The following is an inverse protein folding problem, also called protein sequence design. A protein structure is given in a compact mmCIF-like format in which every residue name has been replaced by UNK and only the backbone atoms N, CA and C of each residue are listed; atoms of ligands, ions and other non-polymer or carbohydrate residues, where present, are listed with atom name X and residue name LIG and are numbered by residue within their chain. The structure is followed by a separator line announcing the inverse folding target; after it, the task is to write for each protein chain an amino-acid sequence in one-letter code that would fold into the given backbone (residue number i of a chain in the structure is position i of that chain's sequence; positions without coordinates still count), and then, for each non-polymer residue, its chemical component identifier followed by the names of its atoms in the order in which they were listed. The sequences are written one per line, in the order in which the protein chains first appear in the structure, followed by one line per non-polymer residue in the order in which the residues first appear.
data_IF_077737669479
#
_entry.id   IF_077737669479
#
_cell.length_a   1.000
_cell.length_b   1.000
_cell.length_c   1.000
_cell.angle_alpha   90.00
_cell.angle_beta   90.00
_cell.angle_gamma   90.00
#
_symmetry.space_group_name_H-M   'P 1'
#
loop_
_entity.id
_entity.type
_entity.pdbx_description
1 polymer ?
#
# COMPACT_ATOMS: atom_id res chain seq x y z
N UNK A 1 -1.31 -16.14 -12.48
CA UNK A 1 -1.59 -15.46 -11.93
C UNK A 1 -1.65 -16.24 -10.47
N UNK A 2 -0.91 -17.47 -10.19
CA UNK A 2 -1.22 -18.37 -9.11
C UNK A 2 -1.48 -17.72 -7.65
N UNK A 3 -1.08 -16.69 -7.36
CA UNK A 3 -0.88 -15.90 -6.46
C UNK A 3 -2.23 -15.00 -5.89
N UNK A 4 -3.22 -14.78 -6.70
CA UNK A 4 -4.11 -14.23 -6.84
C UNK A 4 -5.50 -15.03 -6.49
N UNK A 5 -4.98 -16.94 -6.84
CA UNK A 5 -6.03 -17.86 -6.38
C UNK A 5 -6.67 -17.39 -5.25
N UNK A 6 -8.17 -17.64 -5.03
CA UNK A 6 -8.82 -17.55 -3.56
C UNK A 6 -8.91 -16.20 -3.17
N UNK A 7 -8.60 -15.52 -3.76
CA UNK A 7 -8.37 -13.96 -3.28
C UNK A 7 -9.64 -13.30 -4.21
N UNK A 8 -10.57 -12.29 -3.47
CA UNK A 8 -11.81 -11.99 -4.13
C UNK A 8 -11.95 -10.44 -3.56
N UNK A 9 -11.33 -10.12 -2.74
CA UNK A 9 -10.74 -8.58 -2.56
C UNK A 9 -9.43 -8.06 -2.39
N UNK A 10 -8.33 -7.27 -3.14
CA UNK A 10 -7.12 -6.77 -3.10
C UNK A 10 -6.83 -5.40 -2.88
N UNK A 11 -5.65 -5.25 -1.94
CA UNK A 11 -5.37 -3.69 -1.75
C UNK A 11 -4.04 -3.96 -2.25
N UNK A 12 -3.48 -2.71 -3.51
CA UNK A 12 -2.49 -2.82 -3.94
C UNK A 12 -1.67 -1.09 -3.34
N UNK A 13 -0.70 -1.73 -2.65
CA UNK A 13 0.19 -0.52 -2.52
C UNK A 13 1.11 0.49 -3.29
N UNK A 14 1.45 1.31 -3.82
CA UNK A 14 2.41 1.84 -4.69
C UNK A 14 2.92 3.00 -3.74
N UNK A 15 4.22 2.27 -3.96
CA UNK A 15 5.38 3.62 -3.24
C UNK A 15 5.44 4.81 -4.13
N UNK A 16 5.95 5.97 -3.71
CA UNK A 16 6.01 7.20 -4.61
C UNK A 16 6.96 7.40 -5.53
N UNK A 17 8.08 6.21 -5.44
CA UNK A 17 9.54 6.41 -6.40
C UNK A 17 8.83 5.88 -7.25
N UNK A 18 8.04 4.69 -7.36
CA UNK A 18 7.20 4.24 -8.75
C UNK A 18 6.56 4.83 -9.20
N UNK A 19 5.76 6.12 -8.74
CA UNK A 19 4.90 6.68 -9.56
C UNK A 19 5.24 8.19 -9.59
N UNK A 20 6.46 8.81 -8.92
CA UNK A 20 6.62 9.82 -9.67
C UNK A 20 8.17 10.01 -9.73
N UNK A 21 9.20 10.54 -10.95
CA UNK A 21 10.30 10.60 -10.96
C UNK A 21 10.93 11.60 -10.44
N UNK A 22 11.55 11.21 -9.24
CA UNK A 22 12.73 12.08 -8.53
C UNK A 22 13.32 13.17 -9.17
N UNK A 23 13.54 13.12 -10.27
CA UNK A 23 14.00 13.67 -10.61
C UNK A 23 13.38 15.25 -11.42
N UNK A 24 12.26 14.49 -11.96
CA UNK A 24 11.50 15.68 -12.82
C UNK A 24 10.30 16.36 -11.86
N UNK A 25 9.90 15.41 -10.65
CA UNK A 25 8.87 15.46 -10.16
C UNK A 25 7.44 15.47 -10.73
N UNK A 26 7.39 14.65 -11.78
CA UNK A 26 6.30 14.33 -12.70
C UNK A 26 5.65 13.01 -12.34
N UNK A 27 4.92 12.61 -12.89
CA UNK A 27 4.36 11.52 -12.81
C UNK A 27 4.93 10.13 -14.06
N UNK A 28 5.08 8.92 -13.78
CA UNK A 28 5.59 8.16 -14.49
C UNK A 28 4.77 7.59 -15.23
N UNK A 29 4.12 8.53 -16.71
CA UNK A 29 2.77 7.78 -16.96
C UNK A 29 3.07 6.67 -17.73
N UNK A 30 4.28 6.38 -18.11
CA UNK A 30 4.59 5.17 -19.34
C UNK A 30 4.43 3.99 -18.04
N UNK A 31 4.98 3.83 -17.11
CA UNK A 31 4.53 3.03 -15.83
C UNK A 31 2.72 2.77 -14.96
N UNK A 32 2.22 4.67 -14.79
CA UNK A 32 1.27 4.16 -14.46
C UNK A 32 0.24 3.48 -15.75
N UNK A 33 0.21 3.63 -16.89
CA UNK A 33 -0.24 2.48 -18.03
C UNK A 33 -0.57 1.64 -18.22
N UNK A 34 1.04 0.94 -17.47
CA UNK A 34 1.13 -0.55 -17.36
C UNK A 34 0.70 -0.93 -16.41
N UNK A 35 0.21 -0.27 -15.53
CA UNK A 35 0.22 -0.54 -14.01
C UNK A 35 -1.35 -0.48 -14.39
N UNK A 36 -2.01 0.24 -15.61
CA UNK A 36 -3.78 0.15 -15.24
C UNK A 36 -4.08 -0.91 -16.58
N UNK A 37 -3.32 -1.63 -17.03
CA UNK A 37 -3.55 -2.42 -17.97
C UNK A 37 -3.62 -3.91 -16.84
N UNK A 38 -2.71 -3.93 -15.67
CA UNK A 38 -2.53 -5.08 -14.71
C UNK A 38 -4.43 -4.73 -13.72
N UNK A 39 -4.16 -3.40 -13.71
CA UNK A 39 -6.03 -3.25 -13.16
C UNK A 39 -6.89 -3.84 -13.60
N UNK A 40 -7.16 -3.74 -14.91
CA UNK A 40 -8.23 -4.15 -16.10
C UNK A 40 -7.94 -5.43 -16.15
N UNK A 41 -6.71 -6.21 -16.01
CA UNK A 41 -6.77 -7.60 -15.63
C UNK A 41 -7.49 -8.41 -14.93
N UNK A 42 -7.39 -7.90 -13.38
CA UNK A 42 -7.64 -7.64 -12.66
C UNK A 42 -9.21 -7.93 -12.05
N UNK A 43 -9.66 -6.70 -12.42
CA UNK A 43 -10.84 -6.25 -12.81
C UNK A 43 -12.02 -6.89 -13.57
N UNK A 44 -11.28 -7.40 -14.98
CA UNK A 44 -11.90 -8.68 -15.57
C UNK A 44 -12.51 -9.91 -15.22
N UNK A 45 -11.60 -10.00 -13.90
CA UNK A 45 -11.61 -11.49 -13.53
C UNK A 45 -12.68 -11.63 -12.61
N UNK A 46 -12.99 -10.52 -12.11
CA UNK A 46 -14.13 -9.74 -11.07
C UNK A 46 -13.38 -10.01 -9.80
N UNK A 47 -12.00 -9.42 -9.54
CA UNK A 47 -11.49 -9.53 -8.68
C UNK A 47 -11.83 -7.56 -8.25
N UNK A 48 -12.29 -7.77 -6.64
CA UNK A 48 -12.37 -6.07 -5.87
C UNK A 48 -10.99 -5.51 -5.74
N UNK A 49 -10.43 -4.53 -6.44
CA UNK A 49 -9.32 -3.44 -6.32
C UNK A 49 -9.25 -2.43 -5.50
N UNK A 50 -8.59 -2.09 -4.36
CA UNK A 50 -8.13 -1.19 -3.80
C UNK A 50 -6.99 -0.73 -3.62
N UNK A 51 -6.57 0.78 -4.42
CA UNK A 51 -5.24 0.89 -4.73
C UNK A 51 -4.60 1.88 -3.45
N UNK A 52 -3.99 1.58 -2.54
CA UNK A 52 -3.33 2.88 -1.98
C UNK A 52 -2.03 3.82 -2.02
N UNK A 53 -2.25 4.80 -2.83
CA UNK A 53 -1.03 5.55 -3.49
C UNK A 53 -0.09 6.11 -2.69
N UNK A 54 0.64 6.97 -2.55
CA UNK A 54 1.57 7.91 -2.38
C UNK A 54 2.10 8.48 -3.48
N UNK A 55 3.04 9.88 -2.95
CA UNK A 55 3.13 10.71 -4.23
C UNK A 55 2.61 12.30 -4.43
N UNK A 56 1.67 12.25 -3.56
CA UNK A 56 1.04 13.79 -3.64
C UNK A 56 1.90 14.88 -3.13
N UNK A 57 2.51 14.86 -1.86
CA UNK A 57 3.58 15.68 -1.69
C UNK A 57 4.74 15.63 -3.05
N UNK A 58 5.02 14.76 -2.96
CA UNK A 58 6.26 15.01 -4.44
C UNK A 58 5.92 15.84 -5.13
N UNK A 59 4.77 15.70 -5.79
CA UNK A 59 3.81 16.14 -7.21
C UNK A 59 3.70 17.71 -6.54
N UNK A 60 3.21 17.95 -5.82
CA UNK A 60 2.31 19.46 -5.54
C UNK A 60 4.34 20.31 -5.35
N UNK A 61 5.08 19.43 -4.41
CA UNK A 61 6.40 20.23 -4.14
C UNK A 61 6.97 20.94 -5.65
N UNK A 62 6.80 19.86 -6.86
CA UNK A 62 6.93 20.67 -8.07
C UNK A 62 6.25 21.87 -8.44
N UNK A 63 4.79 21.80 -8.44
CA UNK A 63 3.87 22.35 -9.09
C UNK A 63 4.16 24.00 -7.99
N UNK A 64 4.57 23.73 -6.96
CA UNK A 64 4.85 24.95 -5.84
C UNK A 64 6.15 25.25 -5.85
N UNK A 65 6.84 24.39 -6.78
CA UNK A 65 8.33 24.83 -7.05
C UNK A 65 9.47 25.30 -5.95
N UNK A 66 8.93 24.50 -4.72
CA UNK A 66 10.08 24.76 -3.46
C UNK A 66 11.20 23.65 -3.75
N UNK A 67 11.98 24.22 -2.96
CA UNK A 67 13.55 23.91 -3.37
C UNK A 67 14.01 22.29 -2.46
N UNK A 68 15.04 21.56 -3.60
CA UNK A 68 15.11 20.34 -2.86
C UNK A 68 15.62 20.32 -1.00
N UNK A 69 15.64 20.95 -0.29
CA UNK A 69 15.84 21.40 1.19
C UNK A 69 14.39 20.26 1.70
N UNK A 70 14.41 20.23 3.03
CA UNK A 70 13.82 19.77 3.99
C UNK A 70 12.40 20.00 3.94
N UNK A 71 11.19 20.14 3.92
CA UNK A 71 9.67 21.04 3.69
C UNK A 71 9.41 21.17 4.90
N UNK A 72 9.17 22.34 6.29
CA UNK A 72 8.26 22.40 7.17
C UNK A 72 6.47 21.38 7.27
N UNK A 73 6.11 21.42 8.19
CA UNK A 73 4.83 20.32 7.71
C UNK A 73 4.14 21.60 7.22
N UNK A 74 3.75 22.46 7.75
CA UNK A 74 2.72 23.70 6.55
C UNK A 74 3.24 23.54 4.87
N UNK A 75 4.53 23.49 4.77
CA UNK A 75 4.53 23.70 2.97
C UNK A 75 4.64 21.73 2.50
N UNK A 76 4.58 20.92 3.57
CA UNK A 76 4.34 19.62 3.29
C UNK A 76 3.05 19.32 2.62
N UNK A 77 1.92 19.68 3.64
CA UNK A 77 0.97 19.81 4.00
C UNK A 77 0.05 20.84 2.23
N UNK A 78 0.81 22.23 2.23
CA UNK A 78 0.06 22.45 1.16
C UNK A 78 0.99 21.70 -0.32
N UNK A 79 2.03 21.26 -0.34
CA UNK A 79 2.59 20.14 -1.45
C UNK A 79 1.19 19.00 -1.44
N UNK A 80 0.62 18.69 -0.40
CA UNK A 80 -0.40 17.53 -0.93
C UNK A 80 -1.45 17.88 -1.10
N UNK A 81 -2.15 18.88 -0.92
CA UNK A 81 -2.97 19.43 -1.75
C UNK A 81 -2.80 19.78 -2.55
N UNK A 82 -2.31 20.19 -3.36
CA UNK A 82 -1.75 20.39 -4.18
C UNK A 82 -1.64 19.43 -5.29
N UNK A 83 -0.43 18.51 -5.01
CA UNK A 83 -0.17 17.20 -5.92
C UNK A 83 -1.29 16.41 -5.35
N UNK A 84 -2.33 15.99 -4.67
CA UNK A 84 -3.42 15.34 -4.55
C UNK A 84 -4.56 15.34 -5.71
N UNK A 85 -4.60 16.66 -6.19
CA UNK A 85 -5.21 16.65 -7.39
C UNK A 85 -5.12 16.14 -8.78
N UNK A 86 -3.24 16.34 -9.03
CA UNK A 86 -2.58 15.36 -9.86
C UNK A 86 -2.86 14.26 -9.92
N UNK A 87 -2.14 13.30 -8.58
CA UNK A 87 -2.23 12.06 -8.15
C UNK A 87 -4.32 11.69 -9.11
N UNK A 88 -4.59 11.75 -8.10
CA UNK A 88 -6.20 11.55 -8.95
C UNK A 88 -6.69 11.95 -10.20
N UNK A 89 -6.21 12.82 -10.64
CA UNK A 89 -6.32 12.98 -12.54
C UNK A 89 -5.44 11.80 -12.87
N UNK A 90 -4.44 11.99 -12.44
CA UNK A 90 -4.10 10.92 -13.38
C UNK A 90 -4.49 9.14 -13.41
N UNK A 91 -4.63 8.80 -12.17
CA UNK A 91 -5.36 7.35 -11.71
C UNK A 91 -6.60 7.26 -12.80
N UNK A 92 -7.37 8.48 -12.53
CA UNK A 92 -8.68 8.58 -13.44
C UNK A 92 -7.91 8.42 -14.83
N UNK A 93 -6.88 9.09 -15.46
CA UNK A 93 -7.12 9.36 -16.83
C UNK A 93 -6.25 7.63 -17.05
N UNK A 94 -5.70 6.95 -16.72
CA UNK A 94 -5.29 5.68 -17.10
C UNK A 94 -5.85 4.84 -16.62
N UNK A 95 -7.08 4.34 -15.85
CA UNK A 95 -8.31 3.83 -15.66
C UNK A 95 -9.57 4.30 -16.81
N UNK A 96 -9.46 5.13 -16.95
CA UNK A 96 -10.17 5.60 -18.02
C UNK A 96 -10.66 5.17 -19.11
N UNK A 97 -9.12 4.64 -19.59
CA UNK A 97 -8.98 4.39 -20.96
C UNK A 97 -9.55 2.31 -21.08
N UNK A 98 -9.58 1.75 -19.99
CA UNK A 98 -10.09 0.60 -19.75
C UNK A 98 -11.67 0.93 -19.60
N UNK A 99 -12.13 1.65 -19.41
CA UNK A 99 -13.66 2.12 -18.93
C UNK A 99 -13.53 1.54 -17.10
N UNK A 100 -12.78 2.29 -16.68
CA UNK A 100 -12.75 1.59 -15.49
C UNK A 100 -12.93 3.28 -14.64
N UNK A 101 -13.86 3.17 -13.49
CA UNK A 101 -14.27 4.62 -12.79
C UNK A 101 -13.52 4.49 -11.73
N UNK A 102 -12.87 5.52 -11.09
CA UNK A 102 -12.10 5.77 -9.94
C UNK A 102 -13.06 6.74 -8.92
N UNK A 103 -12.18 6.34 -7.82
CA UNK A 103 -13.18 7.11 -6.52
C UNK A 103 -11.63 7.60 -5.85
N UNK A 104 -11.55 8.89 -5.44
CA UNK A 104 -10.34 9.13 -3.85
C UNK A 104 -11.23 9.38 -3.26
N UNK A 105 -10.40 8.47 -1.62
CA UNK A 105 -10.26 8.33 -0.31
C UNK A 105 -9.61 8.40 0.26
N UNK A 106 -9.65 9.95 0.65
CA UNK A 106 -8.41 10.38 2.19
C UNK A 106 -8.86 10.09 3.87
N UNK A 107 -8.40 9.59 4.14
CA UNK A 107 -7.52 9.32 5.73
C UNK A 107 -6.88 9.24 6.36
N UNK A 108 -7.03 9.09 7.22
CA UNK A 108 -5.82 9.52 8.48
C UNK A 108 -6.04 7.91 9.54
N UNK A 109 -4.36 7.89 9.55
CA UNK A 109 -4.25 6.65 10.59
C UNK A 109 -5.45 6.80 12.07
N UNK A 110 -5.56 7.95 12.07
CA UNK A 110 -6.82 8.23 13.50
C UNK A 110 -7.93 7.95 13.19
N UNK A 111 -8.20 7.81 11.95
CA UNK A 111 -10.15 7.11 11.23
C UNK A 111 -10.21 6.07 11.70
N UNK A 112 -8.96 4.97 11.75
CA UNK A 112 -9.44 3.43 11.84
C UNK A 112 -9.27 3.64 13.46
N UNK A 113 -9.00 4.37 14.42
CA UNK A 113 -9.02 4.39 15.94
C UNK A 113 -10.59 4.85 16.17
N UNK A 114 -11.01 5.46 15.73
CA UNK A 114 -12.46 6.25 15.51
C UNK A 114 -13.57 4.96 15.10
N UNK A 115 -14.30 4.31 16.08
CA UNK A 115 -15.35 3.05 15.74
C UNK A 115 -15.97 3.89 14.26
N UNK A 116 -16.80 4.75 14.53
CA UNK A 116 -17.54 5.31 13.82
C UNK A 116 -17.47 5.99 12.47
N UNK A 117 -16.11 6.93 12.33
CA UNK A 117 -15.36 7.19 11.60
C UNK A 117 -14.89 5.63 10.37
N UNK A 118 -14.48 4.28 11.08
CA UNK A 118 -14.05 2.84 10.95
C UNK A 118 -15.29 2.54 9.76
N UNK A 119 -16.34 2.35 10.81
CA UNK A 119 -17.32 2.03 9.91
C UNK A 119 -17.94 2.38 8.86
N UNK A 120 -17.76 4.25 8.74
CA UNK A 120 -18.27 4.74 7.46
C UNK A 120 -17.24 4.62 6.38
N UNK A 121 -16.00 4.66 6.78
CA UNK A 121 -15.46 4.36 5.37
C UNK A 121 -15.02 3.24 5.11
N UNK A 122 -15.41 2.09 5.78
CA UNK A 122 -15.35 0.65 5.50
C UNK A 122 -16.69 0.56 4.33
N UNK A 123 -18.25 0.98 4.71
CA UNK A 123 -19.18 1.25 3.88
C UNK A 123 -18.81 2.39 2.75
N UNK A 124 -18.88 3.07 2.72
CA UNK A 124 -18.42 3.72 1.54
C UNK A 124 -17.56 3.22 0.59
N UNK A 125 -16.45 2.44 1.02
CA UNK A 125 -15.47 1.82 -0.08
C UNK A 125 -16.41 0.28 -0.67
N UNK A 126 -16.77 -0.55 0.50
CA UNK A 126 -17.83 -1.32 0.12
C UNK A 126 -18.57 -1.14 -0.97
N UNK A 127 -19.57 0.28 -0.96
CA UNK A 127 -20.47 0.63 -1.71
C UNK A 127 -19.92 1.17 -3.46
N UNK A 128 -18.56 1.41 -3.25
CA UNK A 128 -17.98 2.05 -4.33
C UNK A 128 -17.33 0.69 -5.28
N UNK A 129 -17.06 0.13 -4.72
CA UNK A 129 -16.72 -1.88 -5.40
C UNK A 129 -17.21 -2.38 -5.59
N UNK A 130 -19.35 -2.25 -4.93
CA UNK A 130 -19.94 -2.92 -5.21
C UNK A 130 -20.77 -2.38 -6.78
N UNK A 131 -20.36 -1.01 -7.39
CA UNK A 131 -20.46 -0.24 -7.85
C UNK A 131 -19.27 -1.10 -9.07
N UNK A 132 -18.48 -1.29 -8.81
CA UNK A 132 -17.40 -1.72 -10.35
C UNK A 132 -16.47 -0.39 -10.06
N UNK A 133 -16.39 0.25 -8.83
CA UNK A 133 -15.07 1.52 -8.71
C UNK A 133 -13.96 0.83 -8.16
N UNK A 134 -12.91 1.74 -8.64
CA UNK A 134 -11.82 1.48 -7.91
C UNK A 134 -11.16 2.19 -6.98
N UNK A 135 -11.42 2.35 -5.41
CA UNK A 135 -10.91 3.29 -4.82
C UNK A 135 -9.61 3.54 -4.84
N UNK A 136 -8.74 4.97 -5.01
CA UNK A 136 -7.97 5.77 -4.88
C UNK A 136 -7.23 5.98 -3.62
N UNK A 137 -7.17 5.11 -2.07
CA UNK A 137 -6.88 5.90 -1.11
C UNK A 137 -5.33 6.43 -0.89
N UNK A 138 -5.56 7.63 -0.06
CA UNK A 138 -4.29 8.13 0.59
C UNK A 138 -4.42 9.07 1.50
N UNK A 139 -3.11 8.68 2.46
CA UNK A 139 -3.24 9.97 3.80
C UNK A 139 -3.99 10.85 3.19
N UNK A 140 -4.74 11.34 3.93
CA UNK A 140 -5.17 12.90 4.16
C UNK A 140 -4.76 13.79 5.05
N UNK A 141 -3.03 13.99 3.92
CA UNK A 141 -1.75 14.99 4.38
C UNK A 141 -2.37 16.33 5.06
N UNK A 142 -3.43 16.74 4.92
CA UNK A 142 -3.47 18.11 4.81
C UNK A 142 -4.18 18.39 5.87
N UNK A 143 -4.30 17.75 7.17
CA UNK A 143 -5.05 17.35 8.41
C UNK A 143 -3.95 16.62 9.26
N UNK A 144 -3.39 15.41 9.06
CA UNK A 144 -2.12 14.79 9.09
C UNK A 144 -1.32 15.70 10.16
N UNK A 145 -0.97 15.26 11.18
CA UNK A 145 0.14 15.86 12.01
C UNK A 145 1.54 14.92 12.09
N UNK A 146 1.36 13.66 12.96
CA UNK A 146 2.55 13.03 13.61
C UNK A 146 3.06 12.24 11.97
N UNK A 147 1.87 11.75 11.31
CA UNK A 147 2.44 10.62 10.00
C UNK A 147 3.24 11.31 8.60
N UNK A 148 2.55 12.88 8.74
CA UNK A 148 3.43 12.86 7.84
C UNK A 148 5.13 12.84 7.98
N UNK A 149 5.55 12.87 9.19
CA UNK A 149 6.96 12.64 9.24
C UNK A 149 7.17 11.65 9.08
N UNK A 150 6.71 10.62 8.80
CA UNK A 150 6.98 9.09 8.72
C UNK A 150 6.72 8.37 7.13
N UNK A 151 5.73 9.53 6.88
CA UNK A 151 5.18 8.85 5.10
C UNK A 151 5.27 7.24 5.07
N UNK A 152 4.83 6.88 5.81
CA UNK A 152 4.45 5.39 6.02
C UNK A 152 3.18 4.71 5.19
N UNK A 153 2.72 4.62 4.04
CA UNK A 153 1.62 3.93 3.58
C UNK A 153 1.67 2.55 3.47
N UNK A 154 2.71 1.77 3.76
CA UNK A 154 2.99 0.71 4.00
C UNK A 154 1.83 0.36 5.69
N UNK A 155 1.74 1.02 6.32
CA UNK A 155 1.23 0.82 7.59
C UNK A 155 -0.52 1.54 7.07
N UNK A 156 -0.89 2.04 6.31
CA UNK A 156 -2.03 2.64 5.65
C UNK A 156 -2.61 2.03 4.82
N UNK A 157 -2.06 0.96 4.24
CA UNK A 157 -2.55 0.35 3.36
C UNK A 157 -3.27 -1.30 4.00
N UNK A 158 -2.06 -1.64 5.00
CA UNK A 158 -2.62 -2.64 6.04
C UNK A 158 -3.69 -2.26 6.63
N UNK A 159 -3.71 -1.22 7.51
CA UNK A 159 -5.43 -0.56 7.75
C UNK A 159 -6.42 -0.27 7.07
N UNK A 160 -6.58 -0.30 6.05
CA UNK A 160 -7.20 -0.21 4.66
C UNK A 160 -7.32 -1.95 4.33
N UNK A 161 -6.62 -2.67 4.32
CA UNK A 161 -6.72 -4.07 3.91
C UNK A 161 -7.55 -4.57 5.34
N UNK A 162 -7.48 -4.25 6.21
CA UNK A 162 -8.20 -4.95 7.63
C UNK A 162 -9.43 -4.24 7.44
N UNK A 163 -9.47 -2.48 7.19
CA UNK A 163 -10.81 -2.17 7.25
C UNK A 163 -11.75 -2.55 6.65
N UNK A 164 -11.66 -3.31 4.91
CA UNK A 164 -12.57 -3.81 3.96
C UNK A 164 -12.34 -5.35 3.81
N UNK A 165 -11.55 -5.56 4.90
CA UNK A 165 -11.70 -7.74 4.70
C UNK A 165 -11.16 -7.65 3.86
N UNK A 166 -9.89 -7.33 2.84
CA UNK A 166 -9.06 -7.77 2.27
C UNK A 166 -8.52 -8.99 2.28
N UNK A 167 -8.79 -10.51 0.90
CA UNK A 167 -7.92 -11.27 0.84
C UNK A 167 -6.52 -10.95 0.88
N UNK A 168 -5.56 -10.16 0.65
CA UNK A 168 -4.89 -10.18 -0.19
C UNK A 168 -3.99 -8.60 -0.15
N UNK A 169 -2.75 -8.65 0.55
CA UNK A 169 -2.25 -6.52 0.28
C UNK A 169 -1.15 -6.82 -0.22
N UNK A 170 -0.47 -6.04 -1.73
CA UNK A 170 0.40 -6.33 -1.83
C UNK A 170 1.23 -4.94 -1.82
N UNK A 171 2.13 -5.26 -1.53
CA UNK A 171 3.09 -3.57 -1.29
C UNK A 171 3.88 -3.89 -2.80
N UNK A 172 3.78 -3.23 -3.77
CA UNK A 172 5.33 -2.71 -4.73
C UNK A 172 5.99 -2.05 -4.31
N UNK A 173 7.47 -1.81 -4.40
CA UNK A 173 8.65 -1.40 -3.74
C UNK A 173 9.79 -1.29 -4.82
N UNK A 174 10.91 -0.97 -4.46
CA UNK A 174 11.97 -1.19 -5.01
C UNK A 174 12.78 -2.29 -4.94
N UNK A 175 12.15 -3.00 -4.02
CA UNK A 175 13.14 -3.74 -3.43
C UNK A 175 11.91 -5.26 -3.80
N UNK A 176 12.74 -6.51 -4.40
CA UNK A 176 11.98 -7.38 -4.90
C UNK A 176 11.48 -8.80 -3.43
N UNK A 177 11.52 -8.23 -2.32
CA UNK A 177 11.37 -9.25 -1.51
C UNK A 177 12.32 -8.75 0.21
N UNK A 178 11.93 -9.74 1.12
CA UNK A 178 12.31 -9.59 2.29
C UNK A 178 13.87 -10.82 2.07
N UNK A 179 15.01 -10.33 2.92
CA UNK A 179 16.32 -10.36 2.93
C UNK A 179 16.52 -10.63 4.27
N UNK A 180 17.81 -11.87 4.48
CA UNK A 180 18.32 -11.89 6.12
C UNK A 180 19.39 -10.87 6.55
N UNK A 181 19.81 -9.64 5.17
CA UNK A 181 20.40 -8.62 5.53
C UNK A 181 20.44 -7.55 4.05
N UNK A 182 21.22 -6.52 4.33
CA UNK A 182 20.97 -5.50 2.46
C UNK A 182 21.67 -6.23 1.86
N UNK A 183 21.09 -6.88 0.57
CA UNK A 183 21.34 -7.49 -0.26
C UNK A 183 22.62 -6.72 -1.40
N UNK A 184 22.81 -5.44 -1.12
CA UNK A 184 23.31 -4.59 -1.77
C UNK A 184 24.95 -4.33 -1.05
N UNK A 185 24.49 -4.45 0.23
CA UNK A 185 25.79 -4.52 0.83
C UNK A 185 26.54 -6.36 1.46
N UNK A 186 25.50 -6.72 1.66
CA UNK A 186 25.80 -8.51 2.00
C UNK A 186 25.55 -9.10 1.05
N UNK A 187 26.43 -9.98 0.16
CA UNK A 187 26.27 -10.90 -1.28
C UNK A 187 26.13 -12.04 -0.64
N UNK A 188 25.89 -12.67 0.73
CA UNK A 188 25.50 -13.85 1.03
C UNK A 188 23.94 -13.49 1.88
N UNK A 189 23.33 -12.38 1.78
CA UNK A 189 21.85 -11.88 2.04
C UNK A 189 21.50 -13.10 1.42
N UNK A 190 20.46 -13.76 2.26
CA UNK A 190 19.59 -14.81 2.04
C UNK A 190 18.19 -14.37 1.62
N UNK A 191 17.77 -14.64 0.66
CA UNK A 191 16.26 -14.26 0.39
C UNK A 191 14.86 -15.10 0.59
N UNK A 192 14.07 -15.17 1.19
CA UNK A 192 12.80 -15.41 1.82
C UNK A 192 11.56 -15.22 1.00
N UNK A 193 11.15 -16.36 0.10
CA UNK A 193 10.00 -16.91 -0.87
C UNK A 193 9.08 -16.73 0.17
N UNK A 194 8.84 -16.96 2.03
CA UNK A 194 7.50 -17.43 2.36
C UNK A 194 8.42 -17.33 3.82
N UNK A 195 7.57 -16.71 4.29
CA UNK A 195 7.42 -16.42 6.53
C UNK A 195 6.12 -16.59 6.92
N UNK A 196 5.83 -17.45 7.45
CA UNK A 196 4.91 -17.87 8.26
C UNK A 196 4.43 -17.45 9.40
N UNK A 197 5.56 -16.94 9.94
CA UNK A 197 5.52 -16.29 11.28
C UNK A 197 6.58 -15.30 11.29
N UNK A 198 5.92 -14.14 11.69
CA UNK A 198 6.90 -13.18 12.03
C UNK A 198 7.55 -13.31 13.10
N UNK A 199 8.66 -14.29 13.51
CA UNK A 199 9.38 -13.81 15.10
C UNK A 199 10.61 -12.63 15.01
N UNK A 200 10.95 -12.75 16.49
CA UNK A 200 11.90 -11.82 16.70
C UNK A 200 13.33 -11.61 15.82
N UNK A 201 13.29 -12.77 15.85
CA UNK A 201 14.49 -12.79 14.81
C UNK A 201 14.80 -12.36 12.90
N UNK A 202 13.30 -12.24 12.78
CA UNK A 202 12.91 -11.87 11.47
C UNK A 202 12.78 -10.02 11.64
N UNK A 203 12.33 -9.85 12.79
CA UNK A 203 12.37 -8.37 13.19
C UNK A 203 13.70 -7.78 13.32
N UNK A 204 14.56 -8.49 13.69
CA UNK A 204 15.84 -7.82 13.97
C UNK A 204 15.92 -7.53 13.05
N UNK A 205 16.39 -8.73 11.85
CA UNK A 205 16.84 -8.46 10.14
C UNK A 205 16.58 -6.92 9.46
N UNK A 206 15.18 -6.80 9.71
CA UNK A 206 14.87 -5.77 9.51
C UNK A 206 14.91 -3.89 9.77
N UNK A 207 15.72 -4.62 11.21
CA UNK A 207 16.43 -3.35 11.66
C UNK A 207 17.70 -2.94 11.25
N UNK A 208 18.45 -3.64 10.83
CA UNK A 208 19.85 -3.76 10.43
C UNK A 208 19.97 -3.26 8.91
N UNK A 209 18.73 -3.28 8.34
CA UNK A 209 18.54 -3.03 6.85
C UNK A 209 18.07 -1.07 6.73
N UNK A 210 18.83 -0.39 7.60
CA UNK A 210 18.94 0.87 7.40
C UNK A 210 19.27 1.60 5.75
N UNK A 211 18.42 1.77 5.16
CA UNK A 211 18.37 2.14 3.89
C UNK A 211 18.51 3.85 3.88
N UNK A 212 19.23 4.78 3.67
CA UNK A 212 19.22 6.26 3.81
C UNK A 212 18.63 6.71 2.91
N UNK A 213 17.58 5.96 1.63
CA UNK A 213 16.91 6.30 0.40
C UNK A 213 15.36 6.22 0.38
N UNK A 214 15.24 5.61 1.27
CA UNK A 214 13.27 5.63 1.22
C UNK A 214 12.87 5.75 2.51
N UNK A 215 11.59 6.67 2.80
CA UNK A 215 10.91 6.92 4.01
C UNK A 215 10.34 6.08 4.30
N UNK A 216 9.96 4.87 4.07
CA UNK A 216 9.34 3.34 4.25
C UNK A 216 10.43 2.26 4.18
N UNK A 217 11.38 1.83 5.19
CA UNK A 217 12.20 0.65 5.56
C UNK A 217 11.22 -0.32 5.37
N UNK A 218 12.45 -1.27 5.13
CA UNK A 218 11.73 -3.01 5.44
C UNK A 218 10.72 -2.96 7.08
N UNK A 219 11.44 -2.33 7.74
CA UNK A 219 10.55 -2.25 9.53
C UNK A 219 9.42 -2.28 9.18
N UNK A 220 8.94 -0.45 8.43
CA UNK A 220 7.43 -0.25 8.28
C UNK A 220 6.78 -1.57 7.56
N UNK A 221 7.38 -2.18 6.49
CA UNK A 221 7.16 -3.49 5.53
C UNK A 221 6.30 -4.42 6.57
N UNK A 222 7.04 -4.94 7.69
CA UNK A 222 6.71 -5.65 8.42
C UNK A 222 6.10 -5.25 9.45
N UNK A 223 5.75 -4.08 9.89
CA UNK A 223 4.55 -3.66 10.93
C UNK A 223 3.46 -3.78 9.99
N UNK A 224 3.62 -3.49 8.90
CA UNK A 224 2.11 -3.82 7.86
C UNK A 224 1.99 -5.09 7.85
N UNK A 225 2.64 -6.39 7.67
CA UNK A 225 2.67 -7.67 7.79
C UNK A 225 1.85 -7.90 9.07
N UNK A 226 2.31 -7.39 10.26
CA UNK A 226 1.82 -8.01 11.20
C UNK A 226 0.36 -7.80 11.11
N UNK A 227 0.27 -6.44 10.82
CA UNK A 227 -1.52 -5.78 10.98
C UNK A 227 -2.29 -6.36 9.96
N UNK A 228 -1.93 -6.76 8.64
CA UNK A 228 -2.39 -7.20 7.42
C UNK A 228 -3.06 -8.76 8.11
N UNK A 229 -1.66 -9.86 8.28
CA UNK A 229 -1.09 -11.15 9.14
C UNK A 229 -2.57 -11.42 9.88
N UNK A 230 -2.64 -10.44 10.84
CA UNK A 230 -3.45 -10.85 12.39
C UNK A 230 -4.87 -10.86 11.91
N UNK A 231 -5.31 -9.86 10.79
CA UNK A 231 -6.82 -10.02 9.86
C UNK A 231 -6.88 -10.91 9.52
N UNK A 232 -6.07 -12.18 8.99
CA UNK A 232 -6.05 -12.84 7.97
C UNK A 232 -5.83 -12.63 6.59
N UNK A 233 -5.18 -11.17 6.35
CA UNK A 233 -5.25 -11.17 5.29
C UNK A 233 -3.56 -11.57 4.88
N UNK A 234 -3.65 -11.83 3.80
CA UNK A 234 -2.11 -12.24 3.00
C UNK A 234 -1.64 -11.25 2.98
N UNK A 235 -0.28 -11.28 2.81
CA UNK A 235 0.59 -10.19 2.15
C UNK A 235 1.77 -10.28 1.35
N UNK A 236 1.98 -9.46 0.41
CA UNK A 236 3.12 -10.05 -0.37
C UNK A 236 4.02 -8.41 -1.01
N UNK A 237 5.05 -8.79 -0.14
CA UNK A 237 6.00 -7.54 -1.08
C UNK A 237 6.58 -8.05 -2.18
N UNK A 238 6.69 -7.19 -3.05
CA UNK A 238 7.12 -7.34 -4.86
C UNK A 238 7.27 -6.02 -5.59
N UNK A 239 8.72 -6.34 -6.25
CA UNK A 239 9.36 -5.07 -7.15
C UNK A 239 8.39 -4.78 -8.29
N UNK A 240 8.13 -3.35 -7.74
CA UNK A 240 7.16 -2.51 -8.49
C UNK A 240 7.64 -1.89 -10.07
N UNK A 241 9.11 -1.86 -9.97
CA UNK A 241 9.56 -1.45 -11.22
C UNK A 241 9.72 -1.88 -12.51
N UNK A 242 9.10 -3.08 -12.67
CA UNK A 242 8.99 -3.41 -14.05
C UNK A 242 7.32 -3.27 -14.68
N UNK A 243 7.70 -3.28 -16.11
CA UNK A 243 6.30 -2.96 -16.78
C UNK A 243 5.55 -4.34 -16.28
N UNK A 244 4.43 -4.24 -16.24
CA UNK A 244 3.13 -4.54 -15.84
C UNK A 244 3.31 -5.35 -14.37
N UNK A 245 3.77 -4.67 -13.67
CA UNK A 245 4.41 -5.15 -12.15
C UNK A 245 3.32 -6.10 -11.35
N UNK A 246 2.18 -6.33 -11.47
CA UNK A 246 1.34 -7.16 -11.17
C UNK A 246 1.20 -8.63 -12.25
N UNK A 247 1.04 -8.77 -13.24
CA UNK A 247 1.43 -9.38 -14.50
C UNK A 247 2.66 -10.16 -14.14
N UNK A 248 3.95 -9.33 -13.97
CA UNK A 248 4.96 -10.14 -13.83
C UNK A 248 5.57 -10.47 -12.52
N UNK A 249 4.82 -10.71 -11.52
CA UNK A 249 4.73 -11.35 -10.44
C UNK A 249 4.16 -13.09 -10.74
N UNK A 250 4.20 -13.61 -12.21
CA UNK A 250 4.07 -15.19 -12.15
C UNK A 250 5.08 -15.65 -12.00
N UNK A 251 5.01 -16.88 -12.40
CA UNK A 251 5.95 -18.13 -12.02
C UNK A 251 7.15 -17.91 -11.97
N UNK A 252 8.28 -16.93 -11.80
CA UNK A 252 9.18 -17.19 -11.93
C UNK A 252 9.84 -15.55 -11.06
N UNK A 253 9.37 -14.87 -10.30
CA UNK A 253 9.49 -13.79 -9.82
C UNK A 253 9.73 -13.47 -8.30
N UNK A 254 10.63 -13.42 -7.77
CA UNK A 254 11.19 -13.27 -5.82
C UNK A 254 9.83 -12.58 -5.40
N UNK A 255 9.03 -13.29 -4.70
CA UNK A 255 8.41 -12.17 -4.08
C UNK A 255 8.15 -12.89 -2.49
N UNK A 256 7.77 -11.85 -1.68
CA UNK A 256 7.85 -12.36 -0.12
C UNK A 256 6.44 -12.80 -0.05
N UNK A 257 5.69 -13.90 0.59
CA UNK A 257 4.36 -14.16 0.92
C UNK A 257 4.29 -14.03 1.94
N UNK A 258 3.68 -13.43 2.84
CA UNK A 258 3.47 -13.51 4.43
C UNK A 258 1.95 -13.75 4.96
N UNK A 259 2.18 -15.29 5.19
CA UNK A 259 0.80 -16.17 5.18
C UNK A 259 0.70 -16.40 6.53
N UNK A 260 -1.12 -15.68 6.74
CA UNK A 260 -1.88 -16.00 7.87
C UNK A 260 -2.34 -17.62 8.46
N UNK A 261 -1.51 -18.54 9.11
CA UNK A 261 -2.17 -19.62 8.94
C UNK A 261 -3.03 -19.83 10.27
N UNK A 262 -4.23 -19.35 9.77
CA UNK A 262 -5.75 -19.50 10.08
C UNK A 262 -5.35 -21.14 10.84
N UNK A 263 -5.27 -21.34 12.18
CA UNK A 263 -6.27 -22.26 12.29
C UNK A 263 -7.54 -22.63 12.42
N UNK A 264 -8.28 -23.83 11.77
CA UNK A 264 -9.41 -23.83 10.92
C UNK A 264 -10.77 -23.17 12.11
N UNK A 265 -10.42 -22.36 13.20
CA UNK A 265 -11.75 -22.08 13.58
C UNK A 265 -11.92 -20.35 14.09
N UNK A 266 -12.08 -19.79 12.38
CA UNK A 266 -13.02 -18.77 12.48
C UNK A 266 -14.32 -18.31 13.51
N UNK A 267 -13.70 -17.99 14.89
CA UNK A 267 -15.35 -17.42 15.70
C UNK A 267 -15.39 -16.57 14.85
N UNK A 268 -16.94 -16.25 14.20
CA UNK A 268 -17.60 -15.42 13.97
C UNK A 268 -18.18 -13.80 14.58
N UNK A 269 -17.00 -14.35 15.46
CA UNK A 269 -16.77 -13.32 16.23
C UNK A 269 -15.57 -11.28 16.07
N UNK A 270 -16.38 -10.49 15.46
CA UNK A 270 -15.24 -9.91 15.39
C UNK A 270 -14.97 -9.05 16.22
N UNK A 271 -13.56 -9.22 15.86
CA UNK A 271 -12.18 -8.46 17.16
C UNK A 271 -12.81 -7.17 18.19
N UNK A 272 -14.00 -7.26 18.12
CA UNK A 272 -15.03 -6.09 19.06
C UNK A 272 -15.59 -6.79 20.51
N UNK A 273 -15.49 -7.85 20.13
CA UNK A 273 -16.01 -7.99 22.06
C UNK A 273 -14.62 -8.10 23.25
N UNK A 274 -13.21 -7.67 22.68
CA UNK A 274 -12.20 -7.42 23.29
C UNK A 274 -12.20 -5.97 24.28
N UNK A 275 -12.92 -4.74 23.56
CA UNK A 275 -12.89 -3.76 23.98
C UNK A 275 -14.44 -3.15 24.67
N UNK A 276 -14.98 -4.22 25.05
CA UNK A 276 -16.80 -4.15 26.10
C UNK A 276 -16.38 -4.31 27.24
N UNK A 277 -15.11 -4.84 27.78
CA UNK A 277 -15.07 -5.28 29.42
C UNK A 277 -14.15 -5.49 29.98
N UNK A 278 -13.46 -3.67 29.92
CA UNK A 278 -13.14 -2.69 30.85
C UNK A 278 -13.95 -1.75 30.84
N UNK A 279 -15.03 -1.82 32.36
CA UNK A 279 -15.37 -0.80 33.39
C UNK A 279 -14.52 -0.68 34.37
#
# INVERSE_FOLDING_TARGET
MEFLSGAARVVIKIGSSLLVDERTGSIRSEWLQYFSEDIRDMHSKGLEVVIVSSGSIALGRKVLSWPDSSLSLEQSQASAAVGQIQLAQAYQEALAQHDIKTAQILVTLEDSKDRRRYLNSQATVETLLEMGVVPIVNENDTVATDEIKYGDNDRLAAQVSVTIGADLLILLSDVDGFYSGNPMVDTNANHFNTIDRITPEIEAMAEDTKSKSSKGGMKTKLLAAKIATAAGCTMIIAKGTNSNPISSLGDSVKLLSLIHISEPTRPLYSSYAVFCLKK
#
